data_IF_562149637669
#
_entry.id   IF_562149637669
#
_cell.length_a   1.000
_cell.length_b   1.000
_cell.length_c   1.000
_cell.angle_alpha   90.00
_cell.angle_beta   90.00
_cell.angle_gamma   90.00
#
_symmetry.space_group_name_H-M   'P 1'
#
loop_
_entity.id
_entity.type
_entity.pdbx_description
1 polymer ?
#
# COMPACT_ATOMS: atom_id res chain seq x y z
N UNK A 1 -6.95 10.65 3.17
CA UNK A 1 -6.17 10.71 4.61
C UNK A 1 -7.07 9.30 5.20
N UNK A 2 -8.16 8.92 4.83
CA UNK A 2 -8.76 7.94 5.07
C UNK A 2 -8.45 6.26 3.81
N UNK A 3 -8.02 6.64 2.92
CA UNK A 3 -7.77 5.70 2.49
C UNK A 3 -5.97 4.98 3.13
N UNK A 4 -5.32 5.96 3.33
CA UNK A 4 -4.22 5.75 3.75
C UNK A 4 -4.37 5.13 5.54
N UNK A 5 -5.41 5.53 6.14
CA UNK A 5 -5.73 5.31 7.33
C UNK A 5 -6.27 3.51 7.70
N UNK A 6 -6.52 2.92 6.23
CA UNK A 6 -7.32 2.07 6.76
C UNK A 6 -5.95 0.66 5.53
N UNK A 7 -5.84 1.56 4.76
CA UNK A 7 -4.47 0.78 3.82
C UNK A 7 -3.42 0.85 4.84
N UNK A 8 -3.55 1.56 5.79
CA UNK A 8 -2.40 1.67 6.85
C UNK A 8 -2.70 0.34 7.90
N UNK A 9 -4.52 0.49 8.51
CA UNK A 9 -4.30 -0.05 9.23
C UNK A 9 -4.13 -1.93 8.73
N UNK A 10 -4.31 -1.96 7.56
CA UNK A 10 -3.76 -3.22 6.96
C UNK A 10 -2.48 -3.41 7.22
N UNK A 11 -1.81 -2.35 6.66
CA UNK A 11 -0.13 -2.31 6.34
C UNK A 11 0.34 -2.37 8.06
N UNK A 12 -0.13 -1.63 8.94
CA UNK A 12 0.09 -1.85 10.15
C UNK A 12 -0.40 -2.75 10.71
N UNK A 13 -1.37 -3.73 10.34
CA UNK A 13 -1.56 -4.99 11.14
C UNK A 13 -0.79 -6.36 10.59
N UNK A 14 -0.16 -5.69 9.22
CA UNK A 14 0.55 -6.45 9.01
C UNK A 14 2.15 -6.22 8.80
N UNK A 15 2.29 -5.06 9.05
CA UNK A 15 3.72 -4.28 9.81
C UNK A 15 3.58 -4.47 11.24
N UNK A 16 2.69 -4.62 12.10
CA UNK A 16 2.33 -4.84 13.80
C UNK A 16 2.68 -6.41 13.59
N UNK A 17 2.52 -7.44 13.05
CA UNK A 17 2.94 -8.83 12.73
C UNK A 17 4.48 -8.56 12.37
N UNK A 18 5.02 -8.25 11.70
CA UNK A 18 6.59 -7.97 11.27
C UNK A 18 7.04 -7.28 12.45
N UNK A 19 7.04 -6.05 12.77
CA UNK A 19 7.60 -5.44 13.85
C UNK A 19 7.79 -6.07 15.50
N UNK A 20 6.95 -7.36 15.73
CA UNK A 20 6.77 -8.17 17.11
C UNK A 20 7.80 -8.97 16.53
N UNK A 21 8.30 -9.43 15.61
CA UNK A 21 9.16 -10.05 15.23
C UNK A 21 10.29 -9.84 15.18
N UNK A 22 10.64 -9.10 14.99
CA UNK A 22 12.13 -8.02 14.66
C UNK A 22 12.45 -7.27 16.35
N UNK A 23 11.98 -7.32 16.90
CA UNK A 23 12.18 -6.39 18.56
C UNK A 23 12.75 -7.41 19.16
N UNK A 24 13.30 -8.86 18.58
CA UNK A 24 14.50 -9.91 19.23
C UNK A 24 16.02 -10.17 17.99
N UNK A 25 16.36 -9.00 17.61
CA UNK A 25 17.61 -9.16 16.55
C UNK A 25 18.32 -7.76 16.77
N UNK A 26 19.08 -7.53 17.45
CA UNK A 26 20.12 -6.18 17.27
C UNK A 26 20.86 -6.21 16.06
N UNK A 27 21.62 -5.44 15.76
CA UNK A 27 22.34 -4.65 14.70
C UNK A 27 23.06 -5.73 13.93
N UNK A 28 23.35 -5.77 12.73
CA UNK A 28 24.68 -6.54 12.30
C UNK A 28 24.51 -5.40 10.77
N UNK A 29 25.41 -4.70 10.55
CA UNK A 29 26.30 -4.03 9.36
C UNK A 29 26.69 -5.08 8.47
N UNK A 30 25.93 -5.08 7.30
CA UNK A 30 26.58 -6.54 6.32
C UNK A 30 26.69 -5.39 4.73
N UNK A 31 27.72 -5.32 4.19
CA UNK A 31 27.99 -5.03 2.42
C UNK A 31 28.16 -6.26 2.51
N UNK A 32 27.12 -6.44 1.09
CA UNK A 32 27.43 -7.82 -0.05
C UNK A 32 26.66 -6.95 -0.92
N UNK A 33 27.15 -6.85 -1.90
CA UNK A 33 27.06 -6.11 -3.28
C UNK A 33 26.21 -7.60 -3.72
N UNK A 34 24.99 -6.97 -4.46
CA UNK A 34 24.47 -8.07 -5.42
C UNK A 34 23.00 -7.42 -6.67
N UNK A 35 23.29 -8.20 -7.48
CA UNK A 35 22.91 -7.31 -8.88
C UNK A 35 21.26 -6.90 -8.78
N UNK A 36 20.76 -6.43 -7.84
CA UNK A 36 19.42 -6.01 -8.26
C UNK A 36 19.16 -5.45 -9.70
N UNK A 37 17.92 -6.34 -10.64
CA UNK A 37 17.22 -6.35 -11.32
C UNK A 37 16.05 -5.65 -10.99
N UNK A 38 16.38 -4.11 -11.66
CA UNK A 38 15.65 -3.27 -11.93
C UNK A 38 14.45 -3.63 -12.36
N UNK A 39 13.18 -3.37 -11.17
CA UNK A 39 11.86 -3.12 -11.91
C UNK A 39 11.48 -1.99 -12.43
N UNK A 40 10.90 -2.16 -13.81
CA UNK A 40 10.83 -0.78 -14.50
C UNK A 40 9.96 0.25 -13.71
N UNK A 41 10.17 0.76 -13.23
CA UNK A 41 9.79 2.34 -12.45
C UNK A 41 8.62 2.71 -13.79
N UNK A 42 7.08 2.86 -13.58
CA UNK A 42 6.70 3.47 -14.30
C UNK A 42 5.86 5.45 -14.13
N UNK A 43 6.95 5.44 -12.77
CA UNK A 43 6.10 6.35 -12.45
C UNK A 43 7.50 7.61 -13.03
N UNK A 44 7.07 9.02 -13.27
CA UNK A 44 8.03 9.90 -13.74
C UNK A 44 9.33 10.24 -12.25
N UNK A 45 10.49 10.09 -12.76
CA UNK A 45 11.94 10.64 -11.75
C UNK A 45 11.16 11.90 -11.75
N UNK A 46 11.68 12.43 -10.37
CA UNK A 46 11.28 14.02 -9.96
C UNK A 46 11.75 14.97 -10.38
N UNK A 47 13.12 15.00 -11.44
CA UNK A 47 13.39 15.95 -12.56
C UNK A 47 12.11 15.75 -13.54
N UNK A 48 11.36 15.17 -14.15
CA UNK A 48 10.12 15.13 -14.98
C UNK A 48 9.24 15.52 -14.34
N UNK A 49 9.05 15.97 -13.03
CA UNK A 49 7.60 16.51 -12.48
C UNK A 49 8.16 17.99 -12.27
N UNK A 50 6.87 18.98 -12.87
CA UNK A 50 7.38 20.52 -12.34
C UNK A 50 5.76 20.45 -12.16
N UNK A 51 5.93 20.43 -10.68
CA UNK A 51 5.13 20.93 -9.62
C UNK A 51 5.17 22.31 -9.05
N UNK A 52 4.01 23.26 -8.91
CA UNK A 52 3.70 24.29 -8.45
C UNK A 52 4.77 24.56 -7.72
N UNK A 53 4.85 25.93 -7.13
CA UNK A 53 5.86 26.52 -6.02
C UNK A 53 5.09 26.44 -4.90
N UNK A 54 5.28 25.45 -3.33
CA UNK A 54 4.44 25.57 -2.15
C UNK A 54 4.04 27.22 -1.78
N UNK A 55 4.64 28.26 -2.06
CA UNK A 55 4.33 29.26 -1.71
C UNK A 55 3.46 30.05 -2.01
N UNK A 56 3.36 29.71 -3.73
CA UNK A 56 2.46 30.31 -4.65
C UNK A 56 1.18 29.62 -4.43
N UNK A 57 0.25 31.11 -3.39
CA UNK A 57 -1.20 31.12 -3.52
C UNK A 57 -2.28 31.75 -4.40
N UNK A 58 -1.15 32.47 -5.16
CA UNK A 58 -1.88 33.31 -6.38
C UNK A 58 -1.61 34.98 -5.50
N UNK A 59 -1.66 35.04 -4.22
CA UNK A 59 -1.89 36.51 -3.25
C UNK A 59 -0.68 37.26 -3.40
N UNK A 60 0.46 36.80 -4.33
CA UNK A 60 1.79 37.76 -4.21
C UNK A 60 1.69 38.38 -5.74
N UNK A 61 1.33 39.78 -5.37
CA UNK A 61 1.89 40.83 -6.69
C UNK A 61 3.07 41.18 -6.17
N UNK A 62 3.73 40.63 -7.37
CA UNK A 62 5.48 41.05 -7.38
C UNK A 62 6.44 41.09 -8.24
N UNK A 63 6.96 42.41 -8.07
CA UNK A 63 7.77 42.85 -8.98
C UNK A 63 9.05 42.05 -9.57
N UNK A 64 9.08 42.10 -11.11
CA UNK A 64 10.35 41.81 -11.79
C UNK A 64 11.43 41.14 -11.35
N UNK A 65 11.38 40.18 -12.64
CA UNK A 65 12.71 39.13 -12.85
C UNK A 65 11.96 38.40 -14.36
N UNK A 66 13.09 38.70 -15.65
CA UNK A 66 13.24 38.67 -16.82
C UNK A 66 13.78 36.59 -16.87
N UNK A 67 13.12 36.30 -16.93
CA UNK A 67 13.40 34.79 -17.19
C UNK A 67 12.23 33.90 -17.74
N UNK A 68 11.97 33.63 -18.94
CA UNK A 68 10.62 32.82 -19.30
C UNK A 68 10.65 31.28 -19.09
N UNK A 69 10.59 30.91 -17.92
CA UNK A 69 9.41 29.75 -17.79
C UNK A 69 8.74 29.74 -16.86
N UNK A 70 7.30 29.67 -17.67
CA UNK A 70 6.05 30.21 -16.63
C UNK A 70 5.80 28.99 -15.68
N UNK A 71 5.79 29.37 -14.75
CA UNK A 71 5.83 28.40 -13.26
C UNK A 71 4.27 28.47 -13.47
N UNK A 72 3.92 27.26 -13.49
CA UNK A 72 2.79 27.18 -12.87
C UNK A 72 1.68 27.78 -11.96
N UNK A 73 0.65 28.46 -12.46
CA UNK A 73 0.17 29.63 -11.48
C UNK A 73 -1.17 28.98 -10.94
N UNK A 74 -1.28 28.46 -9.21
CA UNK A 74 -2.41 28.04 -8.80
C UNK A 74 -3.37 28.59 -9.17
N UNK A 75 -5.08 28.56 -9.04
CA UNK A 75 -5.83 29.49 -9.00
C UNK A 75 -7.23 28.58 -7.96
N UNK A 76 -7.68 29.22 -7.01
CA UNK A 76 -8.30 29.06 -6.33
C UNK A 76 -10.01 28.12 -6.91
N UNK A 77 -10.00 26.98 -6.35
CA UNK A 77 -11.01 26.55 -7.10
C UNK A 77 -12.25 27.34 -5.92
N UNK A 78 -13.61 27.86 -6.53
CA UNK A 78 -14.45 28.51 -5.55
C UNK A 78 -15.05 27.80 -5.14
N UNK A 79 -15.30 26.64 -5.00
CA UNK A 79 -16.65 25.73 -5.01
C UNK A 79 -16.00 24.52 -5.02
N UNK A 80 -15.60 23.51 -3.59
CA UNK A 80 -14.42 22.61 -3.33
C UNK A 80 -15.37 21.12 -4.06
N UNK A 81 -16.90 21.47 -3.72
CA UNK A 81 -17.75 20.07 -3.59
C UNK A 81 -17.95 20.46 -5.70
N UNK A 82 -17.55 21.27 -6.65
CA UNK A 82 -17.45 21.07 -7.87
C UNK A 82 -16.18 20.30 -8.54
N UNK A 83 -15.09 20.58 -7.49
CA UNK A 83 -13.90 19.49 -8.03
C UNK A 83 -13.80 18.41 -8.93
N UNK A 84 -12.82 17.81 -9.40
CA UNK A 84 -12.56 16.77 -9.61
C UNK A 84 -12.70 15.96 -8.93
N UNK A 85 -12.03 16.18 -7.85
CA UNK A 85 -11.71 15.17 -6.46
C UNK A 85 -13.21 14.96 -5.73
N UNK A 86 -14.12 15.95 -5.72
CA UNK A 86 -15.17 15.50 -5.72
C UNK A 86 -16.53 14.99 -6.26
N UNK A 87 -15.77 15.06 -7.42
CA UNK A 87 -17.03 14.04 -8.77
C UNK A 87 -16.13 12.63 -8.66
N UNK A 88 -15.08 12.66 -8.43
CA UNK A 88 -14.55 11.24 -8.28
C UNK A 88 -14.92 10.81 -7.08
N UNK A 89 -14.86 11.37 -6.01
CA UNK A 89 -16.45 10.36 -4.49
C UNK A 89 -17.32 10.44 -4.88
N UNK A 90 -17.69 11.34 -5.57
CA UNK A 90 -19.06 10.95 -5.90
C UNK A 90 -19.75 9.52 -7.10
N UNK A 91 -18.86 9.67 -7.91
CA UNK A 91 -18.90 8.14 -8.65
C UNK A 91 -18.53 7.03 -7.95
N UNK A 92 -17.58 7.36 -6.61
CA UNK A 92 -17.50 6.21 -6.15
C UNK A 92 -18.05 5.70 -4.86
N UNK A 93 -18.50 6.87 -4.42
CA UNK A 93 -19.37 6.76 -2.97
C UNK A 93 -20.35 5.72 -3.36
N UNK A 94 -20.80 4.99 -2.41
CA UNK A 94 -21.88 3.55 -2.45
C UNK A 94 -21.09 2.33 -3.05
N UNK A 95 -20.08 2.44 -4.01
CA UNK A 95 -19.77 1.75 -4.85
C UNK A 95 -19.27 0.24 -3.79
N UNK A 96 -20.37 -1.00 -3.97
CA UNK A 96 -20.03 -2.22 -3.44
C UNK A 96 -18.70 -2.54 -3.91
N UNK A 97 -18.49 -2.58 -4.91
CA UNK A 97 -17.29 -3.26 -5.65
C UNK A 97 -16.19 -2.36 -6.44
N UNK A 98 -14.72 -2.64 -6.03
CA UNK A 98 -13.96 -1.82 -6.93
C UNK A 98 -12.46 -2.55 -6.95
N UNK A 99 -11.73 -2.06 -7.56
CA UNK A 99 -10.64 -2.91 -8.01
C UNK A 99 -9.57 -1.35 -8.14
N UNK A 100 -8.24 -1.67 -7.41
CA UNK A 100 -7.62 -0.19 -7.72
C UNK A 100 -6.62 -1.17 -7.65
N UNK A 101 -5.03 -0.76 -8.67
CA UNK A 101 -3.59 -0.96 -9.34
C UNK A 101 -3.32 -0.02 -8.85
N UNK A 102 -2.17 0.92 -7.84
CA UNK A 102 -1.11 1.38 -7.63
C UNK A 102 -0.23 1.51 -7.38
N UNK A 103 1.01 2.31 -7.68
CA UNK A 103 2.01 2.36 -7.65
C UNK A 103 2.88 3.75 -6.26
N UNK A 104 3.48 3.13 -5.36
CA UNK A 104 4.02 4.64 -4.89
C UNK A 104 5.11 4.31 -4.80
N UNK A 105 6.50 5.57 -4.75
CA UNK A 105 7.35 6.03 -4.22
C UNK A 105 7.45 6.71 -4.00
N UNK A 106 8.37 6.23 -2.38
CA UNK A 106 9.20 7.62 -1.53
C UNK A 106 10.67 7.78 -2.45
N UNK A 107 11.02 9.53 -1.75
CA UNK A 107 11.78 9.85 -2.01
C UNK A 107 12.67 10.35 -1.01
N UNK A 108 14.06 10.31 -1.05
CA UNK A 108 14.96 11.05 -0.31
C UNK A 108 15.15 12.57 -0.69
N UNK A 109 15.39 13.56 0.28
CA UNK A 109 15.68 14.74 0.02
C UNK A 109 16.69 15.27 -1.45
N UNK A 110 17.31 14.18 -1.91
CA UNK A 110 18.45 14.13 -2.99
C UNK A 110 17.36 13.72 -4.29
N UNK A 111 16.27 13.18 -4.30
CA UNK A 111 15.67 12.87 -5.28
C UNK A 111 15.51 11.37 -5.49
N UNK A 112 16.34 10.46 -4.64
CA UNK A 112 16.52 9.00 -5.14
C UNK A 112 15.56 8.17 -4.59
N UNK A 113 15.04 7.25 -5.15
CA UNK A 113 13.53 6.83 -5.11
C UNK A 113 14.46 6.03 -3.46
N UNK A 114 13.73 5.92 -2.74
CA UNK A 114 14.37 4.89 -1.22
C UNK A 114 13.35 3.81 -0.99
N UNK A 115 11.99 3.44 -1.21
CA UNK A 115 11.11 2.26 -1.52
C UNK A 115 10.19 2.78 -3.14
N UNK A 116 9.56 1.67 -3.05
CA UNK A 116 8.81 1.61 -4.28
C UNK A 116 7.66 0.11 -3.43
N UNK A 117 5.97 0.52 -3.48
CA UNK A 117 5.63 0.04 -3.16
C UNK A 117 4.31 0.33 -4.60
N UNK A 118 3.96 -1.27 -4.35
CA UNK A 118 2.87 -1.78 -5.84
C UNK A 118 1.99 -2.12 -4.72
N UNK A 119 0.56 -1.42 -5.24
CA UNK A 119 -0.70 -1.97 -4.19
C UNK A 119 -1.91 -2.91 -5.41
N UNK A 120 -2.30 -3.75 -5.11
CA UNK A 120 -3.63 -4.40 -5.93
C UNK A 120 -4.67 -4.30 -4.51
N UNK A 121 -5.55 -4.23 -4.43
CA UNK A 121 -6.77 -4.18 -3.73
C UNK A 121 -7.90 -3.92 -4.58
N UNK A 122 -8.79 -5.13 -4.45
CA UNK A 122 -10.42 -5.30 -4.73
C UNK A 122 -11.07 -5.27 -3.24
N UNK A 123 -12.29 -4.48 -3.60
CA UNK A 123 -13.67 -4.82 -2.92
C UNK A 123 -14.18 -5.00 -2.95
N UNK A 124 -15.45 -6.12 -2.29
CA UNK A 124 -16.73 -6.74 -2.78
C UNK A 124 -17.53 -6.87 -1.69
N UNK A 125 -18.72 -5.88 -1.57
CA UNK A 125 -18.82 -5.69 -0.27
C UNK A 125 -18.78 -5.34 1.11
N UNK A 126 -18.08 -6.03 1.89
CA UNK A 126 -17.22 -6.55 2.97
C UNK A 126 -16.40 -7.28 3.11
N UNK A 127 -15.87 -8.43 2.21
CA UNK A 127 -14.73 -8.80 1.33
C UNK A 127 -13.82 -7.70 0.71
N UNK A 128 -12.62 -8.18 1.20
CA UNK A 128 -11.44 -7.08 0.92
C UNK A 128 -10.35 -8.08 0.27
N UNK A 129 -9.65 -7.86 -0.46
CA UNK A 129 -8.76 -8.20 -1.26
C UNK A 129 -7.33 -7.35 -1.33
N UNK A 130 -5.65 -7.50 -0.85
CA UNK A 130 -4.84 -6.58 -1.30
C UNK A 130 -3.59 -7.51 -0.94
N UNK A 131 -3.18 -7.20 -2.11
CA UNK A 131 -1.62 -7.69 -2.29
C UNK A 131 -0.90 -6.39 -2.51
N UNK A 132 0.21 -6.45 -2.42
CA UNK A 132 1.46 -5.73 -1.78
C UNK A 132 2.95 -6.03 -1.93
N UNK A 133 3.63 -5.45 -3.03
CA UNK A 133 4.81 -5.75 -3.41
C UNK A 133 5.75 -4.46 -2.56
N UNK A 134 6.46 -4.60 -2.04
CA UNK A 134 7.37 -3.71 -1.10
C UNK A 134 8.85 -3.92 -1.80
N UNK A 135 9.19 -2.87 -2.22
CA UNK A 135 11.02 -2.74 -2.95
C UNK A 135 11.42 -1.56 -1.77
N UNK A 136 12.57 -2.45 -1.26
CA UNK A 136 13.59 -1.04 -0.36
C UNK A 136 14.79 -1.14 -1.06
N UNK A 137 15.12 0.43 -1.33
CA UNK A 137 16.85 0.31 -1.74
C UNK A 137 17.46 -0.35 -1.66
N UNK A 138 18.06 -1.42 -2.18
CA UNK A 138 19.20 -1.91 -1.93
C UNK A 138 18.91 -3.49 -1.12
N UNK A 139 17.38 -3.47 -1.52
CA UNK A 139 16.74 -5.38 -0.57
C UNK A 139 15.94 -5.53 -2.16
N UNK A 140 15.93 -7.05 -1.95
CA UNK A 140 14.90 -7.75 -2.91
C UNK A 140 13.40 -7.43 -2.57
N UNK A 141 12.48 -7.11 -3.42
CA UNK A 141 11.02 -6.88 -3.29
C UNK A 141 10.64 -8.00 -2.70
N UNK A 142 9.55 -7.71 -1.72
CA UNK A 142 8.45 -8.48 -1.29
C UNK A 142 7.33 -8.55 -1.40
N UNK A 143 6.50 -9.78 -1.57
CA UNK A 143 5.09 -9.61 -1.99
C UNK A 143 4.55 -10.10 -0.71
N UNK A 144 3.44 -9.81 -0.52
CA UNK A 144 2.24 -10.22 0.54
C UNK A 144 1.00 -10.04 -0.31
N UNK A 145 -0.03 -11.02 0.55
CA UNK A 145 -1.12 -11.26 0.08
C UNK A 145 -2.28 -11.38 0.77
N UNK A 146 -3.18 -11.03 0.80
CA UNK A 146 -4.14 -10.55 1.82
C UNK A 146 -5.70 -10.93 1.33
N UNK A 147 -6.52 -11.79 2.26
CA UNK A 147 -7.72 -11.71 1.96
C UNK A 147 -8.39 -11.79 3.16
N UNK A 148 -9.40 -10.51 3.50
CA UNK A 148 -10.12 -10.40 4.38
C UNK A 148 -11.60 -11.01 3.60
N UNK A 149 -12.36 -12.08 5.06
CA UNK A 149 -13.93 -12.69 3.99
C UNK A 149 -14.95 -12.31 5.10
N UNK A 150 -15.96 -11.87 5.49
CA UNK A 150 -17.23 -11.60 5.88
C UNK A 150 -17.45 -12.63 6.36
N UNK A 151 -18.11 -13.69 7.38
CA UNK A 151 -18.35 -14.74 7.43
C UNK A 151 -19.12 -14.65 8.89
N UNK A 152 -20.36 -14.39 8.62
CA UNK A 152 -21.46 -13.82 9.67
C UNK A 152 -21.46 -12.27 10.10
N UNK A 153 -20.97 -12.32 11.54
CA UNK A 153 -20.65 -11.05 12.13
C UNK A 153 -19.18 -10.83 12.35
N UNK A 154 -18.02 -12.18 11.85
CA UNK A 154 -16.93 -11.89 11.62
C UNK A 154 -16.28 -11.47 10.54
N UNK A 155 -15.02 -11.23 10.55
CA UNK A 155 -14.00 -10.82 9.66
C UNK A 155 -12.87 -11.90 10.10
N UNK A 156 -12.54 -12.50 8.69
CA UNK A 156 -11.71 -13.81 8.64
C UNK A 156 -10.42 -12.89 7.90
N UNK A 157 -9.15 -12.84 8.66
CA UNK A 157 -8.17 -12.48 7.71
C UNK A 157 -7.03 -13.22 6.78
N UNK A 158 -6.69 -13.48 6.09
CA UNK A 158 -6.21 -15.02 5.50
C UNK A 158 -5.21 -13.97 4.69
N UNK A 159 -3.47 -14.90 4.71
CA UNK A 159 -2.44 -14.77 4.60
C UNK A 159 -2.11 -15.86 3.40
N UNK A 160 -2.00 -15.51 2.21
CA UNK A 160 -2.05 -16.60 1.25
C UNK A 160 -0.97 -16.56 0.57
N UNK A 161 -0.75 -17.88 0.50
CA UNK A 161 0.94 -18.72 0.24
C UNK A 161 0.55 -18.84 -0.94
N UNK A 162 0.80 -18.57 -2.71
CA UNK A 162 0.04 -18.83 -3.88
C UNK A 162 0.99 -20.17 -4.53
N UNK A 163 2.49 -20.59 -3.97
CA UNK A 163 3.20 -21.69 -4.21
C UNK A 163 2.82 -22.73 -3.43
N UNK A 164 2.39 -22.55 -2.49
CA UNK A 164 2.18 -23.82 -1.34
C UNK A 164 0.60 -24.36 -1.64
N UNK A 165 -0.17 -22.91 -2.31
CA UNK A 165 -1.65 -23.43 -2.14
C UNK A 165 -2.13 -23.47 -0.94
N UNK A 166 -1.74 -22.44 0.48
CA UNK A 166 -2.25 -22.11 1.35
C UNK A 166 -3.17 -21.11 1.49
N UNK A 167 -4.06 -20.84 2.39
CA UNK A 167 -4.84 -19.63 3.03
C UNK A 167 -4.18 -19.74 4.55
N UNK A 168 -3.51 -19.17 5.49
CA UNK A 168 -3.70 -19.18 6.67
C UNK A 168 -4.16 -17.75 6.94
N UNK A 169 -5.23 -18.32 8.05
CA UNK A 169 -6.01 -17.40 8.76
C UNK A 169 -5.23 -16.80 9.74
N UNK A 170 -5.32 -15.47 9.83
CA UNK A 170 -3.98 -15.14 10.89
C UNK A 170 -4.94 -13.95 11.69
N UNK A 171 -5.84 -14.08 11.64
CA UNK A 171 -6.91 -13.52 13.07
C UNK A 171 -8.46 -13.12 12.43
N UNK A 172 -9.39 -12.92 13.44
CA UNK A 172 -10.35 -13.04 13.15
C UNK A 172 -11.32 -11.53 14.17
N UNK A 173 -11.87 -10.52 13.68
CA UNK A 173 -12.21 -9.62 14.43
C UNK A 173 -13.69 -9.26 14.17
N UNK A 174 -14.46 -8.78 15.03
CA UNK A 174 -15.55 -8.51 14.90
C UNK A 174 -15.54 -7.31 13.78
N UNK A 175 -16.62 -6.91 12.83
CA UNK A 175 -16.29 -5.85 11.80
C UNK A 175 -17.80 -4.95 12.75
N UNK A 176 -17.70 -4.00 13.05
CA UNK A 176 -18.38 -2.95 13.09
C UNK A 176 -18.92 -2.43 11.96
N UNK A 177 -20.31 -2.23 11.29
CA UNK A 177 -20.67 -2.32 10.20
C UNK A 177 -19.88 -1.09 9.42
N UNK A 178 -18.90 -0.23 9.95
CA UNK A 178 -18.37 1.09 9.17
C UNK A 178 -17.75 0.92 8.45
N UNK A 179 -16.98 -0.80 7.94
CA UNK A 179 -16.05 -1.32 6.99
C UNK A 179 -16.65 -1.17 5.20
N UNK A 180 -18.28 -0.78 5.40
CA UNK A 180 -18.29 -0.64 4.10
C UNK A 180 -18.35 0.87 3.42
N UNK A 181 -17.26 1.44 3.98
CA UNK A 181 -16.69 2.59 3.78
C UNK A 181 -15.91 2.25 2.76
N UNK A 182 -16.09 1.98 1.58
CA UNK A 182 -14.84 1.88 0.06
C UNK A 182 -13.15 2.88 0.27
N UNK A 183 -13.41 3.43 1.25
CA UNK A 183 -12.07 4.14 1.34
C UNK A 183 -11.44 4.79 -0.05
N UNK A 184 -12.23 4.60 -1.07
CA UNK A 184 -11.85 5.32 -2.18
C UNK A 184 -12.22 7.06 -2.24
N UNK A 185 -13.29 6.77 -1.86
CA UNK A 185 -13.37 8.72 -1.35
C UNK A 185 -12.71 9.24 -0.34
N UNK A 186 -12.46 10.39 -0.61
CA UNK A 186 -11.48 10.95 0.26
C UNK A 186 -12.32 12.14 1.18
N UNK A 187 -12.08 12.50 2.52
CA UNK A 187 -12.34 13.78 2.84
C UNK A 187 -12.36 14.94 1.88
N UNK A 188 -12.91 16.13 1.34
CA UNK A 188 -12.72 16.92 0.27
C UNK A 188 -12.01 17.97 1.47
N UNK A 189 -10.72 18.86 1.16
CA UNK A 189 -10.02 19.80 2.02
C UNK A 189 -10.89 20.69 2.06
N UNK A 190 -10.42 21.30 3.37
CA UNK A 190 -11.49 22.87 3.09
C UNK A 190 -11.03 23.85 2.16
N UNK A 191 -10.12 23.94 1.33
CA UNK A 191 -9.82 24.74 0.45
C UNK A 191 -8.53 24.11 -0.46
N UNK A 192 -9.03 24.43 -1.72
CA UNK A 192 -8.20 23.65 -3.17
C UNK A 192 -7.82 24.96 -4.05
N UNK A 193 -6.95 24.36 -4.37
CA UNK A 193 -6.37 25.58 -5.96
C UNK A 193 -6.22 24.01 -7.29
N UNK A 194 -6.37 24.66 -8.57
CA UNK A 194 -6.44 24.01 -9.35
C UNK A 194 -5.17 24.36 -10.46
N UNK A 195 -4.01 23.93 -11.13
CA UNK A 195 -3.36 24.17 -11.78
C UNK A 195 -3.07 22.83 -12.63
N UNK A 196 -2.20 23.41 -13.75
CA UNK A 196 -1.85 22.60 -14.75
C UNK A 196 -0.17 22.18 -14.22
N UNK A 197 -0.47 20.64 -14.42
CA UNK A 197 1.10 19.74 -13.62
C UNK A 197 2.04 19.40 -15.28
N UNK A 198 2.94 19.48 -15.51
CA UNK A 198 3.65 18.81 -16.70
C UNK A 198 4.45 17.51 -15.80
N UNK A 199 4.12 16.02 -16.71
CA UNK A 199 4.29 15.04 -16.12
C UNK A 199 5.48 14.65 -17.63
N UNK A 200 6.64 14.55 -17.02
CA UNK A 200 7.15 14.37 -18.60
C UNK A 200 6.69 15.22 -19.74
N UNK A 201 6.28 14.30 -21.14
CA UNK A 201 5.93 14.91 -22.38
C UNK A 201 4.09 15.85 -21.53
N UNK A 202 3.31 15.47 -21.36
CA UNK A 202 2.22 15.57 -20.75
C UNK A 202 1.91 16.72 -20.12
N UNK A 203 1.02 17.35 -20.54
CA UNK A 203 0.39 18.32 -19.20
C UNK A 203 -0.98 17.66 -18.45
N UNK A 204 -1.55 17.95 -17.75
CA UNK A 204 -2.31 17.54 -16.92
C UNK A 204 -3.45 18.75 -15.65
N UNK A 205 -4.27 18.77 -15.97
CA UNK A 205 -5.24 19.48 -15.00
C UNK A 205 -4.97 18.70 -13.56
N UNK A 206 -4.35 19.70 -12.77
CA UNK A 206 -4.23 19.15 -11.39
C UNK A 206 -5.07 20.43 -10.15
N UNK A 207 -5.65 19.28 -9.28
CA UNK A 207 -5.79 20.02 -8.08
C UNK A 207 -5.10 19.83 -7.06
N UNK A 208 -4.86 20.70 -6.10
CA UNK A 208 -3.60 21.26 -5.30
C UNK A 208 -4.28 21.89 -3.83
N UNK A 209 -4.36 20.26 -2.93
CA UNK A 209 -4.24 20.96 -1.28
C UNK A 209 -3.25 21.01 -0.53
N UNK A 210 -3.40 21.29 0.91
CA UNK A 210 -2.37 21.45 1.93
C UNK A 210 -3.40 20.28 3.22
N UNK A 211 -2.29 19.85 4.02
CA UNK A 211 -2.85 20.03 4.99
C UNK A 211 -1.57 20.30 6.21
N UNK A 212 -1.64 19.95 7.43
CA UNK A 212 -0.52 20.70 8.49
C UNK A 212 1.21 20.91 7.69
N UNK A 213 1.59 19.19 7.58
CA UNK A 213 3.04 19.00 6.71
C UNK A 213 3.13 18.97 5.48
N UNK A 214 1.88 19.10 4.67
CA UNK A 214 2.18 18.64 3.08
C UNK A 214 1.77 19.06 2.23
N UNK A 215 2.13 19.49 0.64
CA UNK A 215 1.00 19.70 -0.01
C UNK A 215 0.95 18.57 -1.26
N UNK A 216 -0.08 18.30 -1.07
CA UNK A 216 -0.91 17.35 -2.19
C UNK A 216 -1.16 17.54 -3.58
N UNK A 217 -0.66 17.41 -4.60
CA UNK A 217 -1.16 17.71 -6.17
C UNK A 217 -2.05 16.40 -6.65
N UNK A 218 -3.09 16.38 -6.86
CA UNK A 218 -3.80 15.64 -7.52
C UNK A 218 -3.97 15.76 -9.21
N UNK A 219 -3.41 14.79 -9.95
CA UNK A 219 -3.29 15.20 -11.62
C UNK A 219 -4.37 14.24 -11.81
N UNK A 220 -5.50 14.48 -13.16
CA UNK A 220 -6.79 13.84 -13.34
C UNK A 220 -6.35 13.54 -15.03
N UNK A 221 -6.91 12.15 -15.30
CA UNK A 221 -7.12 12.02 -16.90
C UNK A 221 -8.35 12.70 -17.25
N UNK A 222 -8.35 12.14 -18.53
CA UNK A 222 -9.91 12.70 -19.31
C UNK A 222 -10.97 12.18 -19.04
N UNK A 223 -10.60 10.96 -18.23
CA UNK A 223 -11.76 9.94 -17.93
C UNK A 223 -12.63 10.88 -16.47
N UNK A 224 -11.55 11.64 -15.81
CA UNK A 224 -12.28 12.38 -14.33
C UNK A 224 -11.21 11.52 -13.29
N UNK A 225 -10.49 10.49 -13.69
CA UNK A 225 -10.35 9.40 -12.45
C UNK A 225 -8.27 10.21 -12.48
N UNK A 226 -8.25 10.17 -11.49
CA UNK A 226 -6.56 10.38 -10.66
C UNK A 226 -5.61 9.57 -11.81
N UNK A 227 -4.89 10.14 -11.99
CA UNK A 227 -3.59 9.46 -13.11
C UNK A 227 -2.34 9.19 -12.19
N UNK A 228 -1.85 10.17 -11.42
CA UNK A 228 -0.81 10.93 -10.63
C UNK A 228 -1.42 11.21 -9.34
N UNK A 229 -0.80 11.24 -8.02
CA UNK A 229 -0.40 12.14 -6.81
C UNK A 229 0.70 12.07 -6.12
N UNK A 230 0.84 13.95 -6.09
CA UNK A 230 2.47 14.32 -5.81
C UNK A 230 2.36 14.87 -4.60
N UNK A 231 3.00 14.05 -3.41
CA UNK A 231 3.32 14.77 -2.33
C UNK A 231 4.68 15.31 -1.98
N UNK A 232 4.49 16.47 -1.35
CA UNK A 232 5.31 17.55 -1.09
C UNK A 232 5.43 18.50 0.28
N UNK A 233 6.42 18.61 0.82
CA UNK A 233 6.82 18.81 1.98
C UNK A 233 6.71 20.45 1.94
N UNK A 234 6.19 20.46 3.41
CA UNK A 234 5.56 22.57 3.53
C UNK A 234 7.09 23.04 4.15
N UNK A 235 7.75 22.13 4.97
CA UNK A 235 9.06 22.16 5.77
C UNK A 235 9.82 22.54 4.27
N UNK A 236 10.50 21.52 4.00
CA UNK A 236 11.87 21.43 3.25
C UNK A 236 11.38 21.85 1.37
N UNK A 237 10.40 22.19 1.00
CA UNK A 237 9.99 21.98 0.23
C UNK A 237 10.17 20.72 -1.31
N UNK A 238 10.48 19.91 -1.01
CA UNK A 238 10.95 18.53 -1.41
C UNK A 238 9.98 17.61 -1.81
N UNK A 239 10.06 16.90 -2.72
CA UNK A 239 9.07 15.65 -2.90
C UNK A 239 9.03 14.89 -2.09
N UNK A 240 8.16 14.34 -1.51
CA UNK A 240 8.41 12.96 -0.16
C UNK A 240 7.93 11.90 -1.21
N UNK A 241 6.53 12.04 -1.70
CA UNK A 241 6.48 10.93 -2.65
C UNK A 241 5.59 11.03 -4.08
N UNK A 242 5.21 9.88 -4.63
CA UNK A 242 4.72 9.81 -5.92
C UNK A 242 3.63 8.89 -6.48
N UNK A 243 2.65 8.93 -6.62
CA UNK A 243 1.80 7.74 -6.66
C UNK A 243 0.86 7.69 -7.93
N UNK A 244 1.17 7.05 -8.99
CA UNK A 244 0.55 6.31 -10.23
C UNK A 244 -0.46 5.76 -9.82
N UNK A 245 -1.80 5.60 -10.34
CA UNK A 245 -3.19 5.36 -10.37
C UNK A 245 -3.02 3.89 -11.44
N UNK A 246 -2.44 3.02 -11.91
CA UNK A 246 -2.53 2.46 -12.74
C UNK A 246 -4.44 2.05 -13.18
N UNK A 247 -4.80 1.62 -12.18
CA UNK A 247 -6.40 1.16 -12.44
C UNK A 247 -7.08 1.54 -11.52
N UNK A 248 -8.26 2.18 -11.74
CA UNK A 248 -9.27 2.63 -10.55
C UNK A 248 -10.88 1.97 -11.77
N UNK A 249 -11.43 0.85 -11.04
CA UNK A 249 -12.80 0.28 -11.73
C UNK A 249 -13.88 0.30 -10.43
N UNK A 250 -15.13 0.33 -10.79
CA UNK A 250 -16.20 0.12 -9.96
C UNK A 250 -17.39 -0.83 -10.79
N UNK A 251 -17.63 -1.81 -9.92
CA UNK A 251 -18.52 -2.35 -10.27
C UNK A 251 -18.31 -3.84 -10.23
N UNK A 252 -19.50 -4.91 -10.75
CA UNK A 252 -19.63 -6.29 -10.95
C UNK A 252 -18.34 -6.60 -11.83
N UNK A 253 -17.51 -7.64 -11.18
CA UNK A 253 -16.99 -8.40 -12.26
C UNK A 253 -14.90 -8.43 -11.48
N UNK A 254 -14.30 -6.93 -11.62
CA UNK A 254 -12.85 -7.35 -11.51
C UNK A 254 -12.86 -7.64 -10.11
N UNK A 255 -13.63 -7.36 -8.85
CA UNK A 255 -13.18 -8.07 -7.44
C UNK A 255 -13.63 -9.20 -7.41
N UNK A 256 -14.43 -9.87 -8.06
CA UNK A 256 -15.17 -10.65 -7.78
C UNK A 256 -14.16 -12.19 -7.52
N UNK A 257 -13.19 -12.44 -8.70
CA UNK A 257 -12.62 -13.14 -8.64
C UNK A 257 -11.19 -13.17 -7.44
N UNK A 258 -11.07 -12.05 -6.95
CA UNK A 258 -10.08 -11.37 -6.04
C UNK A 258 -10.63 -11.71 -4.71
N UNK A 259 -11.81 -11.13 -4.32
CA UNK A 259 -12.87 -11.47 -3.09
C UNK A 259 -13.22 -13.00 -2.67
N UNK A 260 -12.55 -13.56 -3.08
CA UNK A 260 -12.27 -15.19 -2.87
C UNK A 260 -11.67 -16.10 -2.06
N UNK A 261 -11.74 -17.06 -1.46
CA UNK A 261 -10.44 -18.44 -1.07
C UNK A 261 -10.12 -19.23 -2.64
N UNK A 262 -9.61 -18.87 -3.23
CA UNK A 262 -8.63 -19.60 -4.36
C UNK A 262 -9.50 -20.95 -4.18
N UNK A 263 -9.48 -21.63 -5.04
CA UNK A 263 -10.02 -22.78 -5.08
C UNK A 263 -8.70 -23.92 -4.82
N UNK A 264 -8.59 -24.90 -4.15
CA UNK A 264 -7.78 -25.93 -3.81
C UNK A 264 -6.63 -25.37 -2.98
N UNK A 265 -7.11 -24.26 -2.21
CA UNK A 265 -5.77 -23.68 -1.47
C UNK A 265 -6.25 -24.44 0.09
N UNK A 266 -5.45 -24.97 0.87
CA UNK A 266 -5.80 -25.82 2.00
C UNK A 266 -6.05 -24.48 3.20
N UNK A 267 -6.36 -24.35 4.09
CA UNK A 267 -6.85 -23.54 5.07
C UNK A 267 -6.53 -24.38 6.53
N UNK A 268 -5.03 -23.39 7.26
CA UNK A 268 -4.87 -23.55 8.34
C UNK A 268 -4.80 -21.42 9.29
N UNK A 269 -5.38 -21.84 10.74
CA UNK A 269 -5.35 -21.58 11.30
C UNK A 269 -4.18 -20.77 12.57
N UNK A 270 -3.59 -20.03 12.00
CA UNK A 270 -2.75 -19.04 12.40
C UNK A 270 -2.67 -18.56 13.60
N UNK A 271 -1.96 -18.89 15.02
CA UNK A 271 -1.82 -18.10 16.17
C UNK A 271 -0.40 -17.86 16.18
N UNK A 272 -0.29 -16.13 16.04
CA UNK A 272 1.11 -15.80 16.04
C UNK A 272 1.40 -15.41 17.71
N UNK A 273 0.56 -15.38 18.59
CA UNK A 273 0.67 -14.98 19.78
C UNK A 273 1.49 -16.46 20.36
N UNK A 274 0.87 -17.91 20.33
CA UNK A 274 1.44 -19.01 20.82
C UNK A 274 1.97 -19.57 19.58
N UNK A 275 2.41 -18.66 18.65
CA UNK A 275 3.76 -19.61 17.42
C UNK A 275 3.15 -20.61 17.44
N UNK A 276 1.69 -20.99 16.56
CA UNK A 276 1.13 -22.12 16.38
C UNK A 276 0.34 -22.07 15.34
N UNK A 277 0.06 -23.47 14.52
CA UNK A 277 -1.37 -23.44 13.66
C UNK A 277 -1.73 -24.62 13.87
N UNK A 278 -2.80 -24.69 13.16
CA UNK A 278 -4.41 -25.68 13.32
C UNK A 278 -4.31 -25.74 11.79
N UNK A 279 -4.99 -26.97 11.25
CA UNK A 279 -4.92 -27.65 9.87
C UNK A 279 -6.74 -27.61 10.20
N UNK A 280 -7.11 -27.97 9.33
CA UNK A 280 -8.51 -27.89 9.11
C UNK A 280 -9.21 -29.46 10.08
N UNK A 281 -8.48 -30.15 10.49
CA UNK A 281 -8.46 -31.26 11.29
C UNK A 281 -8.70 -30.70 12.90
N UNK A 282 -8.20 -29.56 13.03
CA UNK A 282 -8.00 -28.87 14.52
C UNK A 282 -6.79 -29.74 14.62
N UNK A 283 -5.50 -30.12 14.37
CA UNK A 283 -4.83 -30.79 14.42
C UNK A 283 -3.22 -29.21 14.84
N UNK A 284 -3.02 -29.52 16.16
CA UNK A 284 -1.88 -28.38 16.28
C UNK A 284 -0.74 -28.68 16.18
N UNK A 285 0.13 -27.77 15.92
CA UNK A 285 1.60 -27.81 15.12
C UNK A 285 2.19 -26.52 15.81
N UNK A 286 3.05 -26.48 16.11
CA UNK A 286 4.06 -25.45 16.87
C UNK A 286 5.20 -25.06 15.76
N UNK A 287 5.38 -23.80 15.39
CA UNK A 287 6.53 -22.81 15.35
C UNK A 287 7.58 -22.36 16.04
N UNK A 288 8.53 -23.46 16.00
CA UNK A 288 9.95 -23.53 16.49
C UNK A 288 10.65 -22.30 15.95
N UNK A 289 10.81 -20.91 16.18
CA UNK A 289 12.05 -20.19 15.82
C UNK A 289 13.05 -21.50 16.06
N UNK A 290 14.42 -21.15 14.73
CA UNK A 290 15.76 -21.63 14.39
C UNK A 290 16.72 -20.36 14.42
N UNK A 291 17.37 -20.52 15.13
CA UNK A 291 18.86 -19.69 14.85
C UNK A 291 20.00 -20.71 14.44
N UNK A 292 20.63 -19.74 13.96
CA UNK A 292 21.98 -20.48 13.64
C UNK A 292 22.85 -20.10 14.65
N UNK A 293 24.26 -20.24 14.60
CA UNK A 293 25.31 -20.39 15.53
C UNK A 293 25.83 -18.79 16.15
N UNK A 294 25.06 -17.85 15.18
CA UNK A 294 25.47 -16.57 15.45
C UNK A 294 24.22 -16.16 16.23
N UNK A 295 23.09 -16.61 16.79
CA UNK A 295 21.75 -16.15 16.70
C UNK A 295 20.63 -15.57 16.10
N UNK A 296 21.20 -15.43 14.63
CA UNK A 296 20.25 -15.10 13.76
C UNK A 296 19.47 -16.29 13.70
N UNK A 297 17.96 -15.45 13.47
CA UNK A 297 16.78 -16.03 13.11
C UNK A 297 17.37 -16.69 11.42
N UNK A 298 16.85 -17.37 11.28
CA UNK A 298 16.82 -18.73 9.80
C UNK A 298 15.83 -19.51 9.30
N UNK A 299 14.62 -19.14 10.21
CA UNK A 299 13.60 -20.09 9.93
C UNK A 299 12.66 -20.85 11.07
N UNK A 300 11.45 -21.71 10.73
CA UNK A 300 10.50 -21.85 11.68
C UNK A 300 10.92 -23.61 11.49
N UNK A 301 11.42 -24.57 12.52
CA UNK A 301 11.13 -25.78 12.90
C UNK A 301 9.67 -26.24 13.33
N UNK A 302 8.96 -26.86 12.32
CA UNK A 302 7.39 -27.51 12.70
C UNK A 302 7.45 -28.96 13.73
N UNK A 303 7.10 -28.59 14.40
CA UNK A 303 6.53 -29.64 15.17
C UNK A 303 5.12 -30.41 15.51
N UNK A 304 5.10 -31.53 15.09
CA UNK A 304 4.09 -32.03 15.46
C UNK A 304 3.25 -31.91 16.72
N UNK A 305 2.39 -32.71 17.60
CA UNK A 305 1.67 -32.89 18.76
C UNK A 305 2.74 -33.67 19.38
N UNK A 306 3.10 -34.98 18.86
CA UNK A 306 4.33 -35.23 20.29
C UNK A 306 5.56 -34.90 19.99
N UNK A 307 6.32 -33.53 19.22
CA UNK A 307 7.50 -33.23 19.26
C UNK A 307 7.87 -33.43 18.60
N UNK A 308 7.67 -34.53 17.21
CA UNK A 308 8.47 -35.06 16.11
C UNK A 308 8.61 -33.80 15.25
N UNK A 309 9.37 -33.29 14.58
CA UNK A 309 9.80 -32.39 13.19
C UNK A 309 9.13 -32.90 11.78
N UNK A 310 7.97 -31.97 11.85
CA UNK A 310 7.26 -32.26 10.79
C UNK A 310 7.50 -31.22 9.60
N UNK A 311 8.29 -30.62 9.53
CA UNK A 311 8.37 -29.15 8.17
C UNK A 311 8.34 -29.16 7.28
N UNK A 312 8.67 -30.57 6.56
CA UNK A 312 8.91 -30.85 5.29
C UNK A 312 7.65 -30.74 4.75
N UNK A 313 6.76 -31.25 5.38
CA UNK A 313 4.93 -31.22 5.10
C UNK A 313 4.39 -30.04 4.98
N UNK A 314 5.14 -28.55 5.64
CA UNK A 314 4.75 -27.30 5.43
C UNK A 314 5.72 -26.79 4.90
N UNK A 315 5.85 -26.79 3.50
CA UNK A 315 6.45 -25.76 2.53
C UNK A 315 5.85 -23.98 2.45
N UNK A 316 4.74 -24.07 3.26
CA UNK A 316 4.44 -22.27 3.14
C UNK A 316 4.98 -21.79 3.83
N UNK A 317 5.18 -22.67 5.45
CA UNK A 317 6.34 -21.97 6.26
C UNK A 317 7.54 -21.09 5.80
N UNK A 318 8.22 -21.90 5.13
CA UNK A 318 9.37 -21.24 4.30
C UNK A 318 8.79 -19.61 3.61
N UNK A 319 7.77 -19.35 3.02
CA UNK A 319 7.10 -18.90 2.47
C UNK A 319 6.94 -17.40 3.24
N UNK A 320 6.34 -18.20 4.51
CA UNK A 320 6.17 -17.25 5.90
C UNK A 320 7.11 -16.64 6.16
N UNK A 321 8.27 -17.59 6.29
CA UNK A 321 9.52 -16.89 6.68
C UNK A 321 10.24 -15.84 6.11
N UNK A 322 10.29 -16.33 4.51
CA UNK A 322 10.64 -15.55 3.38
C UNK A 322 10.28 -13.90 3.80
N UNK A 323 8.65 -13.65 3.83
CA UNK A 323 8.16 -12.41 4.17
C UNK A 323 8.52 -11.54 5.73
N UNK A 324 9.10 -12.48 6.68
CA UNK A 324 9.78 -11.73 7.69
C UNK A 324 11.21 -11.37 7.29
N UNK A 325 11.88 -11.95 7.16
CA UNK A 325 13.64 -11.30 7.25
C UNK A 325 14.10 -11.30 6.17
N UNK A 326 13.44 -11.17 4.79
CA UNK A 326 14.04 -11.13 3.51
C UNK A 326 14.76 -9.95 3.19
#
# INVERSE_FOLDING_TARGET
MRLYKKAAVCLLTAAMAISMLTACGGGGTGTGGGGGGKTPSTLPTPDQIVLPDPGDDGSGGGSGGEGTETKPTKTPIIDVNNSKLAKFNEKYAGATEFYIEMLVESYSSSGDVLSSIQTRMAQKDSDLYLNLSIAIKNQKAKTSEFLTLKEGSLSNTYMLFRNSKVAANVGSANIDDDFTDTGIATELPARMWYTTVKVGPTDYYAEVYRDEDAEYTLCFGTNGDPVYMFEKSLYTGNLEASYLYKTIQAGVGSSRKLCALPRGFKNYRLDLEENVFYDANDNKYTLNPKMDSTGKFVGFTVLDKSGKDVTKNFKWVSEFFDLLVG
#
